data_IF_645736336109
#
_entry.id   IF_645736336109
#
_cell.length_a   1.000
_cell.length_b   1.000
_cell.length_c   1.000
_cell.angle_alpha   90.00
_cell.angle_beta   90.00
_cell.angle_gamma   90.00
#
_symmetry.space_group_name_H-M   'P 1'
#
loop_
_entity.id
_entity.type
_entity.pdbx_description
1 polymer ?
#
# COMPACT_ATOMS: atom_id res chain seq x y z
N UNK A 1 13.19 6.22 -2.59
CA UNK A 1 12.32 5.79 -3.38
C UNK A 1 10.94 5.61 -3.52
N UNK A 2 10.58 5.19 -2.90
CA UNK A 2 8.68 4.87 -2.78
C UNK A 2 8.10 6.10 -2.66
N UNK A 3 8.92 6.56 -1.27
CA UNK A 3 8.23 7.59 -1.06
C UNK A 3 7.85 8.79 -2.55
N UNK A 4 9.22 8.96 -3.11
CA UNK A 4 8.74 9.58 -4.44
C UNK A 4 7.58 8.90 -5.72
N UNK A 5 7.99 7.69 -5.40
CA UNK A 5 6.61 7.10 -6.38
C UNK A 5 5.41 7.37 -6.05
N UNK A 6 5.34 7.14 -4.51
CA UNK A 6 3.88 7.18 -3.77
C UNK A 6 3.15 9.40 -4.03
N UNK A 7 4.43 10.00 -4.00
CA UNK A 7 4.10 11.28 -4.04
C UNK A 7 3.56 11.56 -5.98
N UNK A 8 4.24 10.66 -6.97
CA UNK A 8 3.94 10.49 -8.02
C UNK A 8 2.30 10.30 -9.01
N UNK A 9 2.18 9.02 -7.63
CA UNK A 9 0.72 8.72 -8.17
C UNK A 9 -0.21 9.56 -7.23
N UNK A 10 -0.42 9.70 -5.42
CA UNK A 10 -1.23 10.22 -4.94
C UNK A 10 -1.32 11.50 -5.19
N UNK A 11 -0.17 12.76 -5.05
CA UNK A 11 -0.88 13.98 -5.59
C UNK A 11 -0.67 14.01 -6.96
N UNK A 12 0.41 13.69 -7.94
CA UNK A 12 0.54 14.32 -9.18
C UNK A 12 -0.38 13.79 -10.51
N UNK A 13 -1.00 12.25 -9.92
CA UNK A 13 -1.52 11.19 -11.07
C UNK A 13 -2.95 11.44 -10.54
N UNK A 14 -3.66 11.30 -8.96
CA UNK A 14 -4.43 10.91 -8.36
C UNK A 14 -5.35 12.44 -7.98
N UNK A 15 -4.64 13.33 -7.44
CA UNK A 15 -4.51 14.42 -7.27
C UNK A 15 -5.20 14.34 -6.03
N UNK A 16 -4.88 13.29 -4.80
CA UNK A 16 -5.18 13.32 -3.92
C UNK A 16 -4.59 14.57 -2.94
N UNK A 17 -5.38 14.96 -1.96
CA UNK A 17 -4.54 15.83 -0.70
C UNK A 17 -3.92 15.17 0.28
N UNK A 18 -2.50 15.14 -0.11
CA UNK A 18 -1.47 14.50 0.42
C UNK A 18 0.11 15.31 1.13
N UNK A 19 0.37 15.03 1.63
CA UNK A 19 1.50 15.81 2.41
C UNK A 19 2.68 15.46 1.45
N UNK A 20 3.35 16.41 1.01
CA UNK A 20 4.35 15.90 0.05
C UNK A 20 5.63 17.09 0.26
N UNK A 21 7.07 16.60 1.25
CA UNK A 21 8.37 17.45 1.16
C UNK A 21 9.20 17.13 0.30
N UNK A 22 9.80 17.75 -0.33
CA UNK A 22 11.22 17.58 -1.10
C UNK A 22 11.04 16.41 -2.77
N UNK A 23 9.29 16.35 -2.70
CA UNK A 23 9.05 15.44 -3.93
C UNK A 23 8.57 14.01 -3.09
N UNK A 24 8.79 13.85 -1.70
CA UNK A 24 8.28 12.42 -0.91
C UNK A 24 6.85 12.68 -0.83
N UNK A 25 5.88 11.93 -0.58
CA UNK A 25 4.90 11.72 -0.09
C UNK A 25 5.60 10.94 1.01
N UNK A 26 4.80 11.64 2.43
CA UNK A 26 4.74 10.85 3.68
C UNK A 26 3.95 10.96 4.74
N UNK A 27 3.32 10.55 5.82
CA UNK A 27 2.44 10.44 6.71
C UNK A 27 2.86 9.89 7.94
N UNK A 28 1.91 10.13 9.27
CA UNK A 28 2.66 9.61 10.59
C UNK A 28 2.70 8.21 10.68
N UNK A 29 2.06 7.66 9.75
CA UNK A 29 2.09 5.76 9.68
C UNK A 29 3.29 5.60 9.14
N UNK A 30 4.09 6.13 8.45
CA UNK A 30 5.35 6.35 7.93
C UNK A 30 6.62 5.90 9.10
N UNK A 31 6.50 6.48 10.52
CA UNK A 31 7.22 6.79 11.40
C UNK A 31 6.90 5.62 12.33
N UNK A 32 5.60 4.92 12.21
CA UNK A 32 5.22 3.38 13.09
C UNK A 32 5.75 2.47 12.54
N UNK A 33 7.00 2.25 11.89
CA UNK A 33 8.00 1.14 11.56
C UNK A 33 7.06 0.20 10.73
N UNK A 34 6.28 0.68 9.62
CA UNK A 34 5.41 -0.61 8.79
C UNK A 34 6.19 -1.40 8.09
N UNK A 35 5.83 -2.26 7.67
CA UNK A 35 6.48 -3.04 6.27
C UNK A 35 5.96 -2.95 5.17
N UNK A 36 6.90 -2.72 4.60
CA UNK A 36 6.55 -2.73 2.83
C UNK A 36 6.65 -3.76 1.77
N UNK A 37 6.34 -3.86 1.21
CA UNK A 37 5.99 -4.57 -0.57
C UNK A 37 6.24 -3.55 -1.34
N UNK A 38 7.83 -4.47 -2.00
CA UNK A 38 8.00 -3.27 -3.13
C UNK A 38 8.27 -4.29 -4.49
N UNK A 39 7.27 -3.83 -5.69
CA UNK A 39 7.96 -4.27 -6.90
C UNK A 39 8.93 -3.54 -7.81
N UNK A 40 9.90 -4.35 -7.76
CA UNK A 40 11.28 -3.90 -8.78
C UNK A 40 11.66 -4.00 -9.76
N UNK A 41 11.09 -3.57 -10.82
CA UNK A 41 11.55 -3.70 -12.11
C UNK A 41 12.67 -3.78 -12.90
N UNK A 42 13.20 -4.34 -14.03
CA UNK A 42 14.31 -4.06 -14.56
C UNK A 42 15.29 -3.16 -13.85
N UNK A 43 16.68 -3.29 -13.28
CA UNK A 43 17.50 -1.94 -13.25
C UNK A 43 17.35 -1.34 -12.36
N UNK A 44 16.25 -1.71 -10.95
CA UNK A 44 16.33 -1.41 -10.00
C UNK A 44 15.28 -0.65 -9.84
N UNK A 45 14.63 -0.10 -10.76
CA UNK A 45 13.08 0.39 -10.58
C UNK A 45 12.07 0.38 -9.82
N UNK A 46 11.94 1.07 -8.96
CA UNK A 46 10.22 1.06 -8.07
C UNK A 46 9.07 0.39 -9.38
N UNK A 47 8.74 -0.23 -9.49
CA UNK A 47 6.77 -0.65 -10.23
C UNK A 47 6.36 -0.31 -9.39
N UNK A 48 6.39 -0.63 -8.35
CA UNK A 48 4.44 -0.57 -7.54
C UNK A 48 5.29 -0.63 -5.81
N UNK A 49 4.33 -0.06 -4.63
CA UNK A 49 4.60 -0.56 -3.20
C UNK A 49 3.43 -0.77 -3.07
N UNK A 50 3.20 -0.93 -1.79
CA UNK A 50 2.38 -1.24 -0.57
C UNK A 50 2.56 -1.17 0.55
N UNK A 51 2.44 -0.69 1.76
CA UNK A 51 2.36 -0.44 3.39
C UNK A 51 1.94 -1.56 3.98
N UNK A 52 2.30 -1.79 4.79
CA UNK A 52 1.41 -2.86 6.07
C UNK A 52 1.93 -2.75 7.53
N UNK A 53 0.41 -2.65 8.35
CA UNK A 53 0.70 -1.68 9.30
C UNK A 53 -0.25 -3.20 10.50
N UNK A 54 0.09 -3.35 11.47
CA UNK A 54 -0.66 -3.92 12.74
C UNK A 54 -1.69 -3.75 12.78
N UNK A 55 -2.59 -4.27 13.15
CA UNK A 55 -4.17 -3.90 13.11
C UNK A 55 -4.18 -3.41 14.48
N UNK A 56 -3.32 -4.12 16.09
CA UNK A 56 -3.47 -3.34 16.82
C UNK A 56 -2.54 -2.36 17.54
N UNK A 57 -2.19 -1.85 16.18
CA UNK A 57 -1.96 -0.26 16.50
C UNK A 57 -2.09 0.38 15.87
N UNK A 58 -2.06 1.86 15.50
CA UNK A 58 -2.40 2.85 14.66
C UNK A 58 -3.13 2.36 12.97
N UNK A 59 -3.95 2.63 12.75
CA UNK A 59 -3.88 2.55 11.19
C UNK A 59 -4.73 3.52 10.47
N UNK A 60 -4.90 3.27 9.04
CA UNK A 60 -5.26 4.50 8.27
C UNK A 60 -7.02 4.07 8.43
N UNK A 61 -7.36 2.90 8.08
CA UNK A 61 -8.64 2.46 8.71
C UNK A 61 -9.04 2.86 9.92
N UNK A 62 -8.53 2.81 10.83
CA UNK A 62 -9.06 3.07 11.96
C UNK A 62 -8.88 4.82 12.38
N UNK A 63 -8.19 5.29 12.21
CA UNK A 63 -8.16 6.50 12.37
C UNK A 63 -8.26 7.42 11.40
N UNK A 64 -7.98 7.21 9.87
CA UNK A 64 -8.18 8.64 8.84
C UNK A 64 -9.36 7.78 8.56
N UNK A 65 -9.86 6.64 7.96
CA UNK A 65 -11.60 6.33 7.41
C UNK A 65 -12.42 5.54 8.74
N UNK A 66 -12.68 5.85 9.83
CA UNK A 66 -13.49 5.54 10.50
C UNK A 66 -14.88 5.25 10.18
N UNK A 67 -14.83 6.03 9.50
CA UNK A 67 -16.88 6.33 8.63
C UNK A 67 -16.93 5.08 7.85
N UNK A 68 -15.63 4.25 7.42
CA UNK A 68 -16.00 3.09 6.62
C UNK A 68 -16.50 2.43 7.58
N UNK A 69 -16.17 2.12 8.81
CA UNK A 69 -16.17 1.05 9.65
C UNK A 69 -18.03 0.86 9.95
N UNK A 70 -18.65 -0.18 10.11
CA UNK A 70 -20.13 -0.56 10.53
C UNK A 70 -20.17 -0.32 11.78
N UNK A 71 -19.32 -0.10 12.85
CA UNK A 71 -19.36 0.38 14.02
C UNK A 71 -18.59 1.54 14.30
N UNK A 72 -18.16 2.31 13.16
CA UNK A 72 -17.00 3.00 13.92
C UNK A 72 -15.61 2.74 14.48
N UNK A 73 -15.40 0.99 14.68
CA UNK A 73 -14.85 0.90 15.48
C UNK A 73 -13.85 -0.88 14.60
N UNK A 74 -13.10 -0.38 14.25
CA UNK A 74 -11.65 -2.02 13.57
C UNK A 74 -12.10 -2.98 14.84
N UNK A 75 -12.53 -4.12 14.23
CA UNK A 75 -12.63 -5.44 15.24
C UNK A 75 -10.79 -5.84 15.48
N UNK A 76 -9.91 -5.42 15.86
CA UNK A 76 -8.32 -5.73 15.44
C UNK A 76 -7.93 -6.96 15.94
N UNK A 77 -7.40 -7.77 15.54
CA UNK A 77 -6.75 -8.42 16.16
C UNK A 77 -5.65 -9.47 15.94
N UNK A 78 -4.50 -9.99 16.30
CA UNK A 78 -3.20 -10.14 16.37
C UNK A 78 -2.72 -10.78 14.82
N UNK A 79 -3.35 -11.53 14.47
CA UNK A 79 -3.83 -12.25 12.97
C UNK A 79 -4.42 -11.48 11.55
N UNK A 80 -4.58 -10.02 12.00
CA UNK A 80 -4.85 -9.00 10.83
C UNK A 80 -3.67 -7.93 10.54
N UNK A 81 -3.67 -7.95 9.48
CA UNK A 81 -2.76 -6.23 8.80
C UNK A 81 -3.54 -6.00 8.16
N UNK A 82 -3.49 -4.02 8.63
CA UNK A 82 -3.73 -3.33 7.40
C UNK A 82 -2.96 -3.00 6.04
N UNK A 83 -3.38 -3.35 4.87
CA UNK A 83 -2.81 -2.60 3.79
C UNK A 83 -3.46 -1.24 3.25
N UNK A 84 -2.10 -0.45 3.22
CA UNK A 84 -1.89 1.14 2.98
C UNK A 84 -1.42 1.43 1.47
N UNK A 85 -1.77 2.87 1.17
CA UNK A 85 -0.85 3.02 -0.07
C UNK A 85 -0.78 2.14 -1.01
N UNK A 86 -1.29 1.30 -1.44
CA UNK A 86 -0.85 0.29 -2.64
C UNK A 86 -1.27 1.18 -3.87
N UNK A 87 -0.05 1.22 -4.80
CA UNK A 87 -0.16 2.31 -5.59
C UNK A 87 1.25 1.44 -6.92
N UNK A 88 1.15 1.09 -8.36
CA UNK A 88 1.03 0.83 -9.41
C UNK A 88 1.73 1.87 -10.24
N UNK A 89 2.95 1.55 -10.77
CA UNK A 89 3.37 2.95 -11.88
C UNK A 89 2.91 2.02 -13.13
N UNK A 90 1.83 2.18 -14.08
CA UNK A 90 0.93 1.80 -14.96
C UNK A 90 2.00 2.46 -16.42
N UNK A 91 2.72 3.53 -16.08
CA UNK A 91 3.79 4.16 -16.99
C UNK A 91 4.51 2.93 -17.80
N UNK A 92 5.32 2.27 -16.76
CA UNK A 92 6.30 1.07 -17.17
C UNK A 92 5.47 0.03 -18.04
N UNK A 93 5.58 0.20 -19.44
CA UNK A 93 5.48 -0.37 -20.56
C UNK A 93 5.72 -2.09 -20.31
N UNK A 94 6.81 -2.66 -19.84
CA UNK A 94 6.83 -3.89 -19.32
C UNK A 94 5.75 -4.90 -18.57
N UNK A 95 4.93 -5.84 -19.29
CA UNK A 95 4.27 -6.73 -18.93
C UNK A 95 2.62 -5.82 -19.28
N UNK A 96 2.11 -4.92 -20.40
CA UNK A 96 1.26 -4.37 -20.72
C UNK A 96 0.41 -6.35 -21.83
N UNK A 97 -0.13 -7.13 -21.27
CA UNK A 97 -0.72 -7.80 -21.75
C UNK A 97 -2.28 -7.12 -22.34
N UNK A 98 -2.93 -7.26 -23.61
CA UNK A 98 -3.96 -6.61 -23.99
C UNK A 98 -5.22 -6.89 -23.27
N UNK A 99 -5.47 -5.41 -22.60
CA UNK A 99 -6.33 -5.38 -21.70
C UNK A 99 -6.59 -6.06 -19.94
N UNK A 100 -5.36 -6.36 -19.79
CA UNK A 100 -4.97 -7.19 -18.69
C UNK A 100 -4.69 -6.69 -17.36
N UNK A 101 -5.21 -6.88 -16.02
CA UNK A 101 -4.57 -6.71 -14.59
C UNK A 101 -2.75 -6.44 -14.67
N UNK A 102 -2.32 -5.48 -14.82
CA UNK A 102 -1.31 -4.92 -14.67
C UNK A 102 0.25 -6.30 -14.15
N UNK A 103 0.91 -6.79 -14.69
CA UNK A 103 1.30 -7.83 -14.11
C UNK A 103 2.02 -7.43 -12.67
N UNK A 104 2.35 -6.06 -12.78
CA UNK A 104 2.81 -6.04 -11.19
C UNK A 104 1.77 -5.74 -10.08
N UNK A 105 0.56 -5.93 -10.21
CA UNK A 105 -0.58 -5.80 -9.63
C UNK A 105 -0.85 -6.73 -9.18
N UNK A 106 -0.51 -8.19 -9.52
CA UNK A 106 -0.68 -9.69 -9.29
C UNK A 106 0.50 -9.95 -8.50
N UNK A 107 1.53 -9.63 -8.89
CA UNK A 107 3.02 -9.63 -8.19
C UNK A 107 2.84 -9.02 -6.68
N UNK A 108 2.35 -7.62 -6.90
CA UNK A 108 1.98 -7.15 -5.28
C UNK A 108 1.38 -7.49 -4.66
N UNK A 109 0.30 -8.10 -5.10
CA UNK A 109 -1.29 -9.08 -4.35
C UNK A 109 -0.59 -10.55 -3.61
N UNK A 110 0.63 -11.25 -4.79
CA UNK A 110 1.19 -12.42 -4.15
C UNK A 110 2.49 -12.00 -3.10
N UNK A 111 3.25 -10.79 -3.28
CA UNK A 111 3.80 -10.82 -2.27
C UNK A 111 3.10 -10.41 -1.05
N UNK A 112 2.28 -9.49 -0.79
CA UNK A 112 1.49 -9.45 0.36
C UNK A 112 0.87 -10.82 1.13
N UNK A 113 0.39 -11.76 0.06
CA UNK A 113 0.34 -12.88 0.40
C UNK A 113 1.28 -13.65 1.27
N UNK A 114 2.12 -13.95 0.20
CA UNK A 114 3.56 -14.72 0.69
C UNK A 114 4.52 -14.00 1.90
N UNK A 115 4.32 -12.61 2.25
CA UNK A 115 4.55 -12.45 3.18
C UNK A 115 3.51 -12.57 4.42
N UNK A 116 2.20 -12.67 4.33
CA UNK A 116 1.11 -12.85 5.03
C UNK A 116 1.31 -14.33 5.90
N UNK A 117 1.25 -15.29 4.62
CA UNK A 117 1.28 -16.44 5.63
C UNK A 117 2.60 -17.04 6.34
N UNK A 118 3.50 -16.52 6.70
CA UNK A 118 4.89 -17.38 7.43
C UNK A 118 4.45 -15.90 8.58
N UNK A 119 4.00 -15.25 8.58
CA UNK A 119 3.61 -14.24 9.86
C UNK A 119 2.17 -14.96 10.41
N UNK A 120 1.16 -15.68 10.32
CA UNK A 120 0.44 -16.22 10.33
C UNK A 120 -0.90 -14.81 10.42
N UNK A 121 -0.82 -14.45 9.42
CA UNK A 121 -2.30 -13.26 8.86
C UNK A 121 -3.15 -14.36 8.55
N UNK A 122 -4.17 -13.69 8.54
CA UNK A 122 -5.53 -14.73 7.87
C UNK A 122 -6.31 -13.78 7.83
N UNK A 123 -6.09 -12.26 8.14
CA UNK A 123 -7.07 -11.04 7.10
C UNK A 123 -6.22 -9.99 6.83
N UNK A 124 -6.79 -9.69 5.65
CA UNK A 124 -6.05 -8.00 5.57
C UNK A 124 -7.05 -6.97 5.79
N UNK A 125 -7.19 -5.77 6.06
CA UNK A 125 -7.96 -4.96 5.85
C UNK A 125 -7.49 -3.55 4.92
N UNK A 126 -7.94 -3.10 4.11
CA UNK A 126 -7.88 -1.75 3.50
C UNK A 126 -8.81 -0.85 3.06
N UNK A 127 -8.48 0.49 3.05
CA UNK A 127 -9.70 1.46 2.18
C UNK A 127 -8.73 2.24 1.18
N UNK A 128 -9.88 2.16 0.01
CA UNK A 128 -8.75 2.83 -1.06
C UNK A 128 -9.89 3.63 -1.90
#
# INVERSE_FOLDING_TARGET
QHHQLRARIFSDRLGWEVNVAGGCESDAFDDIQPTYILAVAKMGRLAGCARLLPTLGPTMVANVFPSLLSAGQLRAHSSMVESSRFCVETSLSEGRGDGSIHQATLTMFAGIIEWSMPNLLTEIVTAT
#
